data_IF_179356096775
#
_entry.id   IF_179356096775
#
_cell.length_a   1.000
_cell.length_b   1.000
_cell.length_c   1.000
_cell.angle_alpha   90.00
_cell.angle_beta   90.00
_cell.angle_gamma   90.00
#
_symmetry.space_group_name_H-M   'P 1'
#
loop_
_entity.id
_entity.type
_entity.pdbx_description
1 polymer ?
#
# COMPACT_ATOMS: atom_id res chain seq x y z
N UNK A 1 -32.31 0.46 12.50
CA UNK A 1 -31.67 -0.65 12.62
C UNK A 1 -31.00 -0.80 14.21
N UNK A 2 -31.52 -0.96 15.33
CA UNK A 2 -30.96 -0.77 16.76
C UNK A 2 -30.08 -1.83 17.60
N UNK A 3 -29.69 -2.80 16.14
CA UNK A 3 -28.45 -3.66 16.35
C UNK A 3 -27.19 -3.45 15.78
N UNK A 4 -25.72 -4.27 16.10
CA UNK A 4 -24.83 -4.26 15.38
C UNK A 4 -24.81 -4.21 14.25
N UNK A 5 -26.07 -5.11 13.22
CA UNK A 5 -25.91 -4.98 11.94
C UNK A 5 -26.31 -3.79 11.12
N UNK A 6 -26.65 -3.13 12.06
CA UNK A 6 -26.31 -1.47 11.12
C UNK A 6 -24.92 -0.85 10.68
N UNK A 7 -23.98 -1.36 11.20
CA UNK A 7 -22.46 -0.98 11.24
C UNK A 7 -22.02 -1.68 9.92
N UNK A 8 -22.52 -3.22 9.99
CA UNK A 8 -22.07 -4.01 9.36
C UNK A 8 -22.38 -4.04 7.98
N UNK A 9 -23.75 -3.98 7.98
CA UNK A 9 -24.51 -3.16 6.71
C UNK A 9 -24.53 -2.26 5.72
N UNK A 10 -23.68 -0.72 6.43
CA UNK A 10 -23.67 0.44 6.17
C UNK A 10 -22.06 0.31 5.52
N UNK A 11 -21.48 -0.64 6.02
CA UNK A 11 -19.95 -0.81 5.49
C UNK A 11 -20.24 -1.63 3.76
N UNK A 12 -20.90 -2.78 4.20
CA UNK A 12 -21.15 -3.46 3.33
C UNK A 12 -21.68 -2.61 1.88
N UNK A 13 -22.91 -2.17 2.28
CA UNK A 13 -23.87 -1.10 1.12
C UNK A 13 -22.89 0.42 0.62
N UNK A 14 -21.32 0.34 1.42
CA UNK A 14 -21.34 1.79 1.09
C UNK A 14 -21.41 2.46 -0.15
N UNK A 15 -20.69 1.60 -1.26
CA UNK A 15 -20.64 1.99 -2.41
C UNK A 15 -21.42 1.19 -3.51
N UNK A 16 -22.69 0.76 -2.81
CA UNK A 16 -24.00 0.30 -3.86
C UNK A 16 -24.87 1.47 -3.67
N UNK A 17 -24.01 2.55 -4.80
CA UNK A 17 -24.99 3.69 -4.89
C UNK A 17 -26.48 3.94 -5.54
N UNK A 18 -26.41 2.94 -6.09
CA UNK A 18 -28.13 2.75 -6.68
C UNK A 18 -29.21 2.66 -5.56
N UNK A 19 -28.35 2.06 -4.44
CA UNK A 19 -29.73 1.68 -2.79
C UNK A 19 -29.77 2.79 -1.98
N UNK A 20 -29.37 3.98 -2.50
CA UNK A 20 -28.85 5.10 -1.25
C UNK A 20 -30.30 5.72 -1.48
N UNK A 21 -30.43 6.10 -0.28
CA UNK A 21 -31.95 7.20 -0.17
C UNK A 21 -31.69 8.60 -1.21
N UNK A 22 -32.40 8.58 -1.91
CA UNK A 22 -33.33 9.99 -2.73
C UNK A 22 -31.52 10.09 -3.62
N UNK A 23 -31.25 9.02 -4.35
CA UNK A 23 -30.18 8.60 -5.69
C UNK A 23 -30.82 9.61 -6.72
N UNK A 24 -30.55 10.04 -7.46
CA UNK A 24 -30.92 10.41 -9.13
C UNK A 24 -29.56 9.82 -9.70
N UNK A 25 -29.87 9.76 -11.34
CA UNK A 25 -29.42 9.30 -12.03
C UNK A 25 -28.17 9.79 -12.30
N UNK A 26 -28.34 11.49 -12.76
CA UNK A 26 -27.31 12.41 -12.57
C UNK A 26 -26.09 12.05 -11.34
N UNK A 27 -26.85 12.71 -10.06
CA UNK A 27 -25.91 12.34 -9.01
C UNK A 27 -25.31 11.01 -9.05
N UNK A 28 -26.03 9.60 -8.97
CA UNK A 28 -25.07 8.45 -8.81
C UNK A 28 -23.71 8.70 -9.90
N UNK A 29 -23.91 9.00 -11.48
CA UNK A 29 -22.61 9.19 -12.27
C UNK A 29 -21.84 10.08 -11.64
N UNK A 30 -22.12 11.48 -11.45
CA UNK A 30 -21.47 11.99 -10.70
C UNK A 30 -20.41 11.95 -9.33
N UNK A 31 -20.95 10.96 -8.43
CA UNK A 31 -20.15 10.33 -7.56
C UNK A 31 -19.50 9.21 -7.88
N UNK A 32 -19.57 8.38 -8.81
CA UNK A 32 -19.03 7.20 -9.79
C UNK A 32 -18.08 7.92 -10.39
N UNK A 33 -17.98 9.28 -10.82
CA UNK A 33 -16.61 10.04 -11.30
C UNK A 33 -16.04 10.59 -10.68
N UNK A 34 -16.64 11.23 -9.55
CA UNK A 34 -15.82 11.43 -8.44
C UNK A 34 -14.71 10.27 -7.52
N UNK A 35 -15.61 9.39 -7.71
CA UNK A 35 -14.79 7.99 -6.91
C UNK A 35 -14.15 7.11 -7.86
N UNK A 36 -13.77 7.41 -8.89
CA UNK A 36 -12.57 7.29 -10.15
C UNK A 36 -11.54 8.12 -10.15
N UNK A 37 -11.33 9.62 -9.71
CA UNK A 37 -10.53 10.32 -9.63
C UNK A 37 -9.77 9.75 -8.56
N UNK A 38 -10.98 9.69 -7.01
CA UNK A 38 -10.19 9.30 -5.81
C UNK A 38 -9.37 7.80 -6.23
N UNK A 39 -9.87 7.26 -6.65
CA UNK A 39 -9.33 5.43 -6.93
C UNK A 39 -7.90 5.53 -7.79
N UNK A 40 -7.88 7.08 -8.89
CA UNK A 40 -6.53 7.21 -9.98
C UNK A 40 -5.55 7.86 -8.75
N UNK A 41 -6.07 8.71 -7.94
CA UNK A 41 -4.83 9.33 -6.80
C UNK A 41 -4.22 8.42 -5.70
N UNK A 42 -5.42 7.35 -5.74
CA UNK A 42 -5.14 6.24 -4.71
C UNK A 42 -3.94 5.21 -5.63
N UNK A 43 -4.30 4.86 -6.48
CA UNK A 43 -3.02 4.34 -7.68
C UNK A 43 -1.63 4.67 -7.77
N UNK A 44 -1.88 6.38 -8.29
CA UNK A 44 -0.46 7.01 -7.91
C UNK A 44 0.29 7.55 -7.03
N UNK A 45 -0.53 7.83 -6.03
CA UNK A 45 0.34 7.89 -4.32
C UNK A 45 0.97 6.29 -4.44
N UNK A 46 0.23 5.09 -4.14
CA UNK A 46 0.69 3.85 -4.23
C UNK A 46 2.22 4.01 -5.10
N UNK A 47 2.36 3.79 -6.41
CA UNK A 47 3.23 3.80 -7.29
C UNK A 47 4.41 5.33 -6.94
N UNK A 48 3.83 6.01 -6.61
CA UNK A 48 4.90 7.04 -5.81
C UNK A 48 5.80 6.62 -4.97
N UNK A 49 4.95 6.26 -4.18
CA UNK A 49 5.71 5.01 -2.41
C UNK A 49 6.24 4.09 -2.72
N UNK A 50 6.14 3.70 -4.03
CA UNK A 50 6.97 1.93 -4.03
C UNK A 50 8.41 2.96 -4.60
N UNK A 51 8.18 3.85 -5.43
CA UNK A 51 9.10 4.65 -6.12
C UNK A 51 10.35 5.10 -5.15
N UNK A 52 9.35 5.98 -3.71
CA UNK A 52 10.59 6.85 -3.03
C UNK A 52 10.44 5.77 -2.07
N UNK A 53 10.10 4.94 -1.95
CA UNK A 53 11.10 3.73 -0.62
C UNK A 53 11.86 3.28 -1.41
N UNK A 54 12.34 2.76 -2.62
CA UNK A 54 12.92 2.23 -2.91
C UNK A 54 14.32 2.92 -3.41
N UNK A 55 13.90 4.35 -3.66
CA UNK A 55 15.10 5.17 -4.23
C UNK A 55 15.61 6.16 -2.65
N UNK A 56 14.89 6.03 -1.58
CA UNK A 56 15.17 6.22 -0.35
C UNK A 56 15.83 5.23 0.25
N UNK A 57 15.81 4.02 0.65
CA UNK A 57 15.75 2.80 1.44
C UNK A 57 16.34 1.59 0.73
N UNK A 58 15.89 1.89 -0.48
CA UNK A 58 16.42 0.57 -1.78
C UNK A 58 18.15 0.80 -1.81
N UNK A 59 18.39 -0.59 -2.74
CA UNK A 59 19.70 -0.44 -3.11
C UNK A 59 20.06 -0.94 -4.50
N UNK A 60 18.63 0.08 -5.20
CA UNK A 60 18.99 0.15 -6.58
C UNK A 60 19.92 0.31 -7.16
N UNK A 61 21.19 0.89 -6.96
CA UNK A 61 22.32 1.54 -7.66
C UNK A 61 22.97 -0.05 -8.05
N UNK A 62 23.12 -0.02 -6.12
CA UNK A 62 23.93 -1.73 -6.26
C UNK A 62 23.33 -2.82 -6.78
N UNK A 63 22.35 -2.74 -7.06
CA UNK A 63 21.20 -4.16 -7.79
C UNK A 63 21.55 -3.69 -9.63
N UNK A 64 21.59 -2.19 -9.64
CA UNK A 64 21.43 -2.20 -11.45
C UNK A 64 22.98 -3.24 -11.70
N UNK A 65 23.98 -2.99 -11.32
CA UNK A 65 25.28 -2.99 -11.35
C UNK A 65 25.40 -4.86 -11.21
N UNK A 66 24.56 -5.56 -10.08
CA UNK A 66 24.99 -7.14 -10.33
C UNK A 66 23.43 -7.70 -9.49
N UNK A 67 22.38 -7.61 -11.21
CA UNK A 67 21.10 -7.68 -10.98
C UNK A 67 21.12 -9.17 -10.05
N UNK A 68 21.90 -10.17 -10.60
CA UNK A 68 21.56 -11.71 -10.52
C UNK A 68 22.14 -11.94 -9.21
N UNK A 69 22.75 -11.48 -8.49
CA UNK A 69 23.36 -12.07 -7.03
C UNK A 69 22.64 -11.15 -6.01
N UNK A 70 22.71 -9.43 -6.33
CA UNK A 70 22.17 -8.80 -5.39
C UNK A 70 20.60 -8.52 -5.21
N UNK A 71 19.99 -8.87 -3.98
CA UNK A 71 18.80 -8.66 -3.90
C UNK A 71 17.68 -7.47 -3.82
N UNK A 72 17.37 -7.12 -4.50
CA UNK A 72 16.61 -6.16 -4.21
C UNK A 72 16.09 -5.75 -3.02
N UNK A 73 16.08 -4.49 -2.23
CA UNK A 73 15.56 -3.94 -1.07
C UNK A 73 14.01 -3.45 -1.45
N UNK A 74 13.19 -3.34 -0.44
CA UNK A 74 11.54 -3.12 -0.67
C UNK A 74 11.99 -1.66 -0.08
N UNK A 75 11.73 -1.75 1.06
CA UNK A 75 12.28 -0.68 2.63
C UNK A 75 12.97 -1.17 3.72
N UNK A 76 13.10 -0.01 4.56
CA UNK A 76 13.33 -0.54 5.87
C UNK A 76 12.68 -1.04 6.85
N UNK A 77 13.04 -1.66 7.71
CA UNK A 77 11.92 -2.62 8.90
C UNK A 77 12.35 -1.27 9.82
N UNK A 78 11.42 -0.92 10.42
CA UNK A 78 11.24 -0.35 12.04
C UNK A 78 10.26 -0.40 12.74
N UNK A 79 10.52 -1.43 13.60
CA UNK A 79 9.73 -2.57 14.79
C UNK A 79 10.24 -2.31 15.98
N UNK A 80 10.14 -1.70 17.09
CA UNK A 80 10.55 -1.51 18.45
C UNK A 80 10.71 -2.78 19.03
N UNK A 81 9.78 -3.61 18.47
CA UNK A 81 9.29 -5.17 19.38
C UNK A 81 10.33 -6.16 18.48
N UNK A 82 10.99 -5.77 17.69
CA UNK A 82 12.19 -6.81 17.33
C UNK A 82 13.04 -7.04 18.58
N UNK A 83 13.53 -8.09 18.98
CA UNK A 83 14.69 -8.66 19.45
C UNK A 83 15.77 -8.49 19.25
N UNK A 84 17.30 -8.07 19.18
CA UNK A 84 18.24 -8.27 18.45
C UNK A 84 18.27 -9.43 17.67
N UNK A 85 18.01 -10.60 17.92
CA UNK A 85 18.06 -12.08 16.88
C UNK A 85 17.23 -11.43 15.80
N UNK A 86 16.01 -10.85 15.46
CA UNK A 86 15.59 -10.51 14.87
C UNK A 86 15.87 -9.46 13.84
N UNK A 87 16.41 -8.20 14.32
CA UNK A 87 17.34 -6.92 13.84
C UNK A 87 18.25 -7.61 13.34
N UNK A 88 19.24 -9.09 13.42
CA UNK A 88 20.03 -9.31 12.86
C UNK A 88 19.65 -9.93 11.38
N UNK A 89 18.76 -11.06 11.76
CA UNK A 89 17.73 -12.19 10.91
C UNK A 89 17.35 -11.45 9.67
N UNK A 90 16.91 -9.94 9.96
CA UNK A 90 16.21 -9.20 8.88
C UNK A 90 17.11 -8.21 8.17
N UNK A 91 18.61 -8.06 8.71
CA UNK A 91 19.77 -7.15 8.42
C UNK A 91 20.16 -8.23 7.23
N UNK A 92 19.83 -8.00 5.96
CA UNK A 92 20.31 -8.79 4.90
C UNK A 92 20.56 -7.88 4.00
N UNK A 93 21.07 -8.36 2.50
CA UNK A 93 21.47 -7.69 1.00
C UNK A 93 22.03 -6.85 1.57
N UNK A 94 23.35 -6.65 2.53
CA UNK A 94 24.17 -5.37 2.18
C UNK A 94 23.55 -4.41 2.83
N UNK A 95 22.37 -3.88 3.44
CA UNK A 95 21.94 -2.87 4.33
C UNK A 95 22.55 -3.12 5.74
N UNK A 96 22.64 -1.55 6.71
CA UNK A 96 23.03 -1.32 7.40
C UNK A 96 21.89 -1.63 8.92
N UNK A 97 21.12 -2.08 8.28
CA UNK A 97 19.80 -2.57 9.05
C UNK A 97 19.04 -3.36 8.66
N UNK A 98 17.48 -3.87 9.21
CA UNK A 98 16.96 -4.49 9.08
C UNK A 98 16.02 -4.14 7.42
N UNK A 99 15.45 -4.96 7.09
CA UNK A 99 14.98 -4.64 5.44
C UNK A 99 14.10 -5.65 4.93
N UNK A 100 13.16 -5.32 3.86
CA UNK A 100 12.30 -6.53 3.25
C UNK A 100 12.95 -6.96 1.53
N UNK A 101 13.10 -7.99 1.51
CA UNK A 101 13.03 -8.23 -0.13
C UNK A 101 12.45 -7.98 -0.61
N UNK A 102 12.41 -7.53 -1.89
CA UNK A 102 11.32 -7.20 -2.68
C UNK A 102 11.12 -7.90 -3.77
N UNK A 103 9.68 -8.78 -4.04
CA UNK A 103 9.13 -9.79 -4.72
C UNK A 103 8.36 -9.07 -5.80
N UNK A 104 8.33 -7.50 -6.33
CA UNK A 104 7.15 -7.38 -7.03
C UNK A 104 7.25 -7.11 -8.49
N UNK A 105 9.04 -7.38 -8.57
CA UNK A 105 9.25 -7.43 -10.53
C UNK A 105 10.63 -6.03 -10.38
#
# INVERSE_FOLDING_TARGET
DPTTRRIWFGIATAHDFESHDDITEERLYQNIFASHFGQLAIIFLWTSGNLFHVAWQGNFESWVQDPLHVRPIAHTIWDPHFGQPAVEAFTRGGALGPVNIAYSG
#
